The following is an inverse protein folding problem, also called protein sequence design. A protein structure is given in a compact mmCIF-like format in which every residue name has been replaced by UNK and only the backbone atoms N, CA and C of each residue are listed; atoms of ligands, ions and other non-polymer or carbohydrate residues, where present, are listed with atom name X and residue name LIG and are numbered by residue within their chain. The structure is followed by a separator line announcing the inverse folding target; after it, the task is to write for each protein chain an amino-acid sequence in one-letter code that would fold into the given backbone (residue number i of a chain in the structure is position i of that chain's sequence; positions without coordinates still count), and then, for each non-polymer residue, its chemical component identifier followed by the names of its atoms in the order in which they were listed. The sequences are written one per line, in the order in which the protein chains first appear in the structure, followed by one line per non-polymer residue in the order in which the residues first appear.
data_IF_543447576327
#
_entry.id   IF_543447576327
#
_cell.length_a   1.000
_cell.length_b   1.000
_cell.length_c   1.000
_cell.angle_alpha   90.00
_cell.angle_beta   90.00
_cell.angle_gamma   90.00
#
_symmetry.space_group_name_H-M   'P 1'
#
loop_
_entity.id
_entity.type
_entity.pdbx_description
1 polymer ?
#
# COMPACT_ATOMS: atom_id res chain seq x y z
N UNK A 1 16.31 -1.42 -24.03
CA UNK A 1 16.89 -1.53 -22.33
C UNK A 1 16.12 -2.18 -21.56
N UNK A 2 17.02 -2.12 -20.62
CA UNK A 2 16.25 -3.38 -19.21
C UNK A 2 16.02 -2.68 -18.41
N UNK A 3 15.12 -2.72 -17.88
CA UNK A 3 14.73 -2.30 -16.14
C UNK A 3 14.58 -3.09 -15.12
N UNK A 4 15.56 -2.93 -13.80
CA UNK A 4 16.06 -3.85 -12.76
C UNK A 4 15.64 -2.92 -11.32
N UNK A 5 14.42 -3.63 -11.01
CA UNK A 5 13.46 -3.12 -9.45
C UNK A 5 15.29 -2.72 -8.47
N UNK A 6 15.07 -1.63 -7.78
CA UNK A 6 15.43 -1.48 -6.76
C UNK A 6 15.02 -1.05 -5.30
N UNK A 7 15.32 -0.51 -4.35
CA UNK A 7 14.70 -0.75 -3.12
C UNK A 7 13.78 1.00 -2.89
N UNK A 8 13.89 1.53 -3.87
CA UNK A 8 13.69 2.99 -3.69
C UNK A 8 12.98 3.47 -5.08
N UNK A 9 13.01 2.38 -6.00
CA UNK A 9 12.92 2.72 -7.79
C UNK A 9 12.73 1.89 -8.47
N UNK A 10 13.75 1.95 -9.78
CA UNK A 10 14.21 1.10 -10.94
C UNK A 10 15.45 1.76 -11.42
N UNK A 11 16.29 0.97 -11.81
CA UNK A 11 17.04 1.22 -12.91
C UNK A 11 17.12 1.10 -14.24
N UNK A 12 17.08 1.85 -15.09
CA UNK A 12 17.14 1.32 -17.12
C UNK A 12 17.92 1.98 -17.86
N UNK A 13 18.74 0.31 -17.96
CA UNK A 13 20.19 0.94 -18.32
C UNK A 13 19.96 0.65 -20.24
N UNK A 14 20.39 1.74 -20.97
CA UNK A 14 20.13 1.87 -22.05
C UNK A 14 21.07 1.63 -22.75
N UNK A 15 20.51 0.57 -24.25
CA UNK A 15 21.31 -0.31 -24.96
C UNK A 15 22.39 0.30 -25.67
N UNK A 16 22.37 1.73 -25.33
CA UNK A 16 23.90 2.47 -26.43
C UNK A 16 23.99 3.97 -25.31
N UNK A 17 24.28 4.71 -25.69
CA UNK A 17 24.95 6.13 -25.31
C UNK A 17 24.01 6.86 -25.60
N UNK A 18 23.43 7.68 -24.87
CA UNK A 18 22.64 9.14 -24.99
C UNK A 18 23.61 9.79 -25.34
N UNK A 19 22.90 10.77 -27.08
CA UNK A 19 23.65 11.92 -27.58
C UNK A 19 22.95 13.03 -26.66
N UNK A 20 23.87 14.45 -26.96
CA UNK A 20 23.25 15.67 -26.12
C UNK A 20 22.18 15.89 -27.09
N UNK A 21 21.18 16.33 -27.04
CA UNK A 21 19.85 17.30 -27.42
C UNK A 21 19.18 15.80 -27.75
N UNK A 22 19.28 14.39 -27.34
CA UNK A 22 18.31 13.56 -27.46
C UNK A 22 17.31 13.40 -26.34
N UNK A 23 16.01 13.65 -26.82
CA UNK A 23 14.84 12.89 -25.38
C UNK A 23 14.98 11.24 -25.40
N UNK A 24 15.25 11.25 -24.10
CA UNK A 24 14.59 10.17 -23.30
C UNK A 24 13.22 10.23 -22.85
N UNK A 25 12.28 8.96 -22.91
CA UNK A 25 11.10 8.99 -22.43
C UNK A 25 10.70 7.70 -21.93
N UNK A 26 10.22 7.54 -20.42
CA UNK A 26 10.65 6.74 -19.33
C UNK A 26 9.00 6.65 -18.88
N UNK A 27 8.22 5.54 -19.25
CA UNK A 27 6.61 5.29 -18.72
C UNK A 27 6.91 4.40 -17.90
N UNK A 28 5.81 4.65 -16.44
CA UNK A 28 6.03 3.52 -16.09
C UNK A 28 4.79 3.62 -14.86
N UNK A 29 4.23 3.06 -13.96
CA UNK A 29 2.97 3.02 -13.50
C UNK A 29 3.51 3.20 -11.62
N UNK A 30 3.25 4.08 -11.08
CA UNK A 30 3.72 3.92 -9.60
C UNK A 30 2.38 3.91 -8.46
N UNK A 31 2.12 3.44 -7.79
CA UNK A 31 0.99 4.20 -6.41
C UNK A 31 1.62 4.95 -5.65
N UNK A 32 0.84 5.86 -5.82
CA UNK A 32 1.21 7.27 -4.78
C UNK A 32 0.63 7.42 -3.53
N UNK A 33 0.70 7.02 -2.24
CA UNK A 33 0.11 7.33 -1.07
C UNK A 33 0.28 8.14 -0.26
N UNK A 34 0.95 9.14 -0.27
CA UNK A 34 1.34 10.43 0.37
C UNK A 34 0.93 11.98 -0.46
N UNK A 35 0.13 12.63 -0.06
CA UNK A 35 -0.53 13.97 -0.36
C UNK A 35 0.62 14.49 -1.41
N UNK A 36 1.81 14.68 -0.85
CA UNK A 36 2.63 14.92 -2.31
C UNK A 36 4.16 14.14 -2.42
N UNK A 37 4.42 13.22 -3.47
CA UNK A 37 5.49 12.33 -3.68
C UNK A 37 6.30 12.73 -4.39
N UNK A 38 7.75 13.28 -4.42
CA UNK A 38 8.64 13.30 -5.17
C UNK A 38 9.26 13.23 -5.95
N UNK A 39 9.28 12.35 -7.05
CA UNK A 39 10.30 11.75 -8.28
C UNK A 39 11.46 12.54 -8.53
N UNK A 40 12.39 11.67 -7.86
CA UNK A 40 14.33 11.76 -8.74
C UNK A 40 14.44 10.99 -9.55
N UNK A 41 15.49 11.69 -10.65
CA UNK A 41 15.81 10.79 -11.40
C UNK A 41 17.42 11.27 -11.57
N UNK A 42 18.02 10.60 -12.06
CA UNK A 42 19.61 10.76 -12.04
C UNK A 42 20.05 9.59 -13.50
N UNK A 43 20.78 10.04 -14.08
CA UNK A 43 21.73 9.94 -15.30
C UNK A 43 23.16 9.42 -14.78
N UNK A 44 23.62 8.49 -15.21
CA UNK A 44 24.96 7.74 -14.72
C UNK A 44 25.43 7.50 -15.89
N UNK A 45 26.63 7.39 -16.40
CA UNK A 45 27.96 6.95 -17.61
C UNK A 45 27.94 5.19 -16.63
N UNK A 46 27.66 4.45 -17.02
CA UNK A 46 28.38 2.82 -16.93
C UNK A 46 29.33 2.47 -17.25
N UNK A 47 30.48 3.13 -18.43
CA UNK A 47 31.60 2.84 -19.01
C UNK A 47 32.35 3.25 -18.34
N UNK A 48 32.75 4.38 -17.41
CA UNK A 48 33.74 5.47 -17.12
C UNK A 48 34.67 5.04 -15.83
N UNK A 49 34.02 3.81 -14.91
CA UNK A 49 34.70 3.15 -13.91
C UNK A 49 34.75 4.36 -12.62
N UNK A 50 34.30 5.39 -13.01
CA UNK A 50 34.29 6.53 -12.06
C UNK A 50 32.50 6.88 -12.39
N UNK A 51 31.85 6.16 -11.58
CA UNK A 51 30.17 6.70 -11.46
C UNK A 51 29.78 8.07 -11.24
N UNK A 52 30.13 8.81 -12.06
CA UNK A 52 29.56 10.27 -11.51
C UNK A 52 27.77 10.01 -12.08
N UNK A 53 27.39 10.75 -10.67
CA UNK A 53 25.84 10.70 -11.22
C UNK A 53 25.49 11.54 -11.64
N UNK A 54 24.76 12.37 -12.19
CA UNK A 54 24.37 13.77 -12.60
C UNK A 54 22.48 13.67 -12.22
N UNK A 55 22.05 14.40 -11.51
CA UNK A 55 20.73 14.30 -10.88
C UNK A 55 19.65 15.73 -12.46
N UNK A 56 18.71 14.71 -12.32
CA UNK A 56 17.89 15.91 -13.96
C UNK A 56 17.08 16.02 -13.25
N UNK A 57 17.22 17.98 -13.56
CA UNK A 57 16.70 18.99 -12.59
C UNK A 57 15.29 18.75 -13.73
N UNK A 58 13.85 18.99 -13.04
CA UNK A 58 13.24 19.74 -13.08
C UNK A 58 13.38 20.44 -14.48
N UNK A 59 12.07 20.51 -14.99
CA UNK A 59 11.63 21.52 -16.46
C UNK A 59 11.11 20.39 -18.05
N UNK A 60 10.65 21.27 -18.75
CA UNK A 60 9.93 20.95 -19.63
C UNK A 60 11.26 20.14 -21.37
N UNK A 61 10.87 18.97 -21.16
CA UNK A 61 11.83 18.20 -21.97
C UNK A 61 11.69 18.88 -23.65
N UNK A 62 10.10 18.64 -23.83
CA UNK A 62 9.62 19.08 -24.58
C UNK A 62 8.19 19.76 -25.21
N UNK A 63 7.66 20.47 -25.90
CA UNK A 63 6.71 21.12 -25.89
C UNK A 63 5.02 20.41 -25.65
N UNK A 64 5.50 19.14 -25.88
CA UNK A 64 4.27 18.29 -25.08
C UNK A 64 3.98 17.96 -24.15
N UNK A 65 5.12 18.52 -23.07
CA UNK A 65 5.38 18.00 -21.58
C UNK A 65 4.68 19.33 -20.85
N UNK A 66 3.33 19.45 -20.57
CA UNK A 66 3.86 21.33 -19.98
C UNK A 66 4.04 21.29 -18.70
N UNK A 67 4.81 20.24 -18.06
CA UNK A 67 5.03 20.05 -16.72
C UNK A 67 6.48 20.63 -15.91
N UNK A 68 6.98 21.59 -14.68
CA UNK A 68 7.71 22.06 -14.88
C UNK A 68 7.79 21.39 -13.13
N UNK A 69 7.22 20.21 -12.79
CA UNK A 69 7.45 19.69 -11.62
C UNK A 69 7.41 18.16 -11.33
N UNK A 70 8.04 17.69 -11.16
CA UNK A 70 8.80 16.41 -10.44
C UNK A 70 7.61 15.77 -8.99
N UNK A 71 6.65 16.44 -8.89
CA UNK A 71 5.87 16.31 -7.99
C UNK A 71 4.50 15.82 -8.05
N UNK A 72 4.04 14.74 -7.72
CA UNK A 72 2.88 14.02 -8.17
C UNK A 72 2.00 14.49 -6.71
N UNK A 73 0.68 14.98 -6.61
CA UNK A 73 0.14 15.78 -5.12
C UNK A 73 -0.94 14.67 -5.80
N UNK A 74 -1.74 14.38 -4.50
CA UNK A 74 -2.78 13.95 -4.51
C UNK A 74 -3.73 14.74 -3.71
N UNK A 75 -5.24 14.72 -3.61
CA UNK A 75 -5.94 15.80 -3.31
C UNK A 75 -6.26 15.43 -1.89
N UNK A 76 -6.27 16.22 -0.64
CA UNK A 76 -6.13 15.94 0.79
C UNK A 76 -7.67 15.73 0.77
N UNK A 77 -7.79 14.47 1.18
CA UNK A 77 -9.22 13.90 1.51
C UNK A 77 -9.40 13.64 3.13
N UNK A 78 -10.53 13.70 3.61
CA UNK A 78 -10.76 13.79 5.17
C UNK A 78 -10.45 11.64 5.81
N UNK A 79 -10.08 11.15 4.72
CA UNK A 79 -10.08 9.94 4.50
C UNK A 79 -8.95 8.75 4.84
N UNK A 80 -8.36 8.48 5.53
CA UNK A 80 -6.94 7.58 5.13
C UNK A 80 -7.41 6.40 4.79
N UNK A 81 -8.25 5.56 4.91
CA UNK A 81 -8.52 4.40 4.24
C UNK A 81 -8.66 5.33 2.39
N UNK A 82 -7.73 4.28 1.61
CA UNK A 82 -8.51 5.06 -0.18
C UNK A 82 -8.93 3.60 -0.55
N UNK A 83 -8.27 2.12 -0.07
CA UNK A 83 -9.94 1.21 -0.01
C UNK A 83 -9.40 0.14 0.77
N UNK A 84 -10.38 -0.54 1.21
CA UNK A 84 -10.54 -1.59 1.86
C UNK A 84 -11.36 -2.86 1.49
N UNK A 85 -11.18 -4.04 1.31
CA UNK A 85 -11.17 -5.67 0.80
C UNK A 85 -11.16 -5.90 2.00
N UNK A 86 -12.31 -6.58 2.40
CA UNK A 86 -12.78 -8.08 3.77
C UNK A 86 -12.82 -8.68 2.85
N UNK A 87 -12.70 -10.08 2.53
CA UNK A 87 -12.67 -11.59 1.87
C UNK A 87 -11.88 -12.55 3.24
N UNK A 88 -12.98 -13.54 3.05
CA UNK A 88 -14.18 -13.83 2.57
C UNK A 88 -15.19 -13.54 3.46
N UNK A 89 -16.50 -13.27 3.20
CA UNK A 89 -17.57 -12.54 3.83
C UNK A 89 -18.09 -14.09 4.91
N UNK A 90 -17.97 -15.14 4.40
CA UNK A 90 -17.90 -16.89 5.11
C UNK A 90 -16.63 -17.19 5.14
N UNK A 91 -16.45 -17.22 6.60
CA UNK A 91 -14.94 -17.84 6.98
C UNK A 91 -15.53 -19.99 7.18
N UNK A 92 -14.58 -20.62 6.68
CA UNK A 92 -15.11 -22.46 6.80
C UNK A 92 -13.45 -22.45 7.07
N UNK A 93 -12.82 -22.20 8.45
CA UNK A 93 -11.88 -22.54 9.17
C UNK A 93 -11.54 -24.09 8.80
N UNK A 94 -12.18 -24.94 7.98
CA UNK A 94 -12.04 -26.48 8.14
C UNK A 94 -10.67 -26.98 7.86
N UNK A 95 -9.66 -26.20 7.03
CA UNK A 95 -8.50 -27.03 6.60
C UNK A 95 -8.66 -27.47 5.29
N UNK A 96 -9.62 -26.90 4.26
CA UNK A 96 -10.13 -27.48 3.00
C UNK A 96 -9.33 -26.94 1.90
N UNK A 97 -8.60 -25.41 2.55
CA UNK A 97 -7.92 -24.48 1.88
C UNK A 97 -8.80 -23.63 1.11
N UNK A 98 -10.52 -23.95 1.19
CA UNK A 98 -10.48 -23.03 0.60
C UNK A 98 -11.43 -21.73 2.39
N UNK A 99 -11.63 -20.62 1.93
CA UNK A 99 -12.20 -19.59 2.90
C UNK A 99 -12.15 -20.08 4.23
N UNK A 100 -10.51 -20.63 4.51
CA UNK A 100 -9.86 -21.16 5.77
C UNK A 100 -9.23 -19.72 6.43
N UNK A 101 -9.18 -18.59 6.10
CA UNK A 101 -8.50 -17.53 6.75
C UNK A 101 -9.15 -16.29 6.12
N UNK A 102 -10.20 -15.27 6.67
CA UNK A 102 -10.14 -13.93 6.82
C UNK A 102 -8.83 -13.24 6.28
N UNK A 103 -9.12 -12.36 5.26
CA UNK A 103 -7.89 -11.52 4.80
C UNK A 103 -8.52 -10.19 4.59
N UNK A 104 -7.76 -8.75 4.99
CA UNK A 104 -8.05 -7.26 5.08
C UNK A 104 -7.33 -6.83 4.58
N UNK A 105 -7.65 -6.80 2.98
CA UNK A 105 -6.43 -5.61 2.58
C UNK A 105 -7.36 -4.31 2.54
N UNK A 106 -6.01 -3.16 3.24
CA UNK A 106 -6.39 -1.81 3.24
C UNK A 106 -5.39 -0.92 2.78
N UNK A 107 -5.54 -0.51 1.47
CA UNK A 107 -4.93 0.68 1.09
C UNK A 107 -4.63 2.12 1.62
N UNK A 108 -3.52 2.55 2.29
CA UNK A 108 -3.78 3.65 3.24
C UNK A 108 -2.74 4.43 3.10
N UNK A 109 -3.62 6.01 2.89
CA UNK A 109 -2.87 7.39 1.91
C UNK A 109 -2.85 8.49 3.33
N UNK A 110 -2.02 9.14 3.64
CA UNK A 110 -1.51 10.18 4.39
C UNK A 110 -0.93 9.81 5.54
N UNK A 111 -0.99 8.90 6.20
CA UNK A 111 -0.14 8.31 6.93
C UNK A 111 0.82 8.57 7.69
N UNK A 112 1.51 9.29 7.72
CA UNK A 112 2.81 10.13 7.67
C UNK A 112 3.92 9.32 8.65
N UNK A 113 3.31 9.07 9.99
CA UNK A 113 4.04 8.13 11.13
C UNK A 113 3.53 7.34 11.36
N UNK A 114 3.62 6.00 11.72
CA UNK A 114 3.46 4.93 11.87
C UNK A 114 2.43 5.30 13.02
N UNK A 115 1.00 4.46 12.53
CA UNK A 115 -0.07 4.95 13.39
C UNK A 115 -0.81 3.09 13.69
N UNK A 116 -1.79 2.95 15.07
CA UNK A 116 -2.36 1.85 15.04
C UNK A 116 -2.85 1.31 14.30
N UNK A 117 -2.87 0.78 13.26
CA UNK A 117 -4.06 -0.43 12.35
C UNK A 117 -4.49 -1.44 13.10
N UNK A 118 -5.72 -1.38 13.63
CA UNK A 118 -6.29 -2.85 14.80
C UNK A 118 -7.38 -3.05 13.72
N UNK A 119 -7.25 -4.69 13.57
CA UNK A 119 -8.48 -5.33 13.64
C UNK A 119 -9.20 -6.31 14.57
N UNK A 120 -10.37 -5.79 14.77
CA UNK A 120 -11.03 -6.59 15.99
C UNK A 120 -12.31 -7.25 15.36
N UNK A 121 -12.75 -8.13 16.55
CA UNK A 121 -13.48 -8.78 16.07
C UNK A 121 -14.64 -8.94 17.85
N UNK A 122 -15.85 -8.90 17.44
CA UNK A 122 -17.06 -8.73 18.05
C UNK A 122 -18.16 -10.02 18.41
N UNK A 123 -18.61 -10.53 19.14
CA UNK A 123 -19.58 -11.20 18.78
C UNK A 123 -20.83 -10.63 18.93
N UNK A 124 -22.38 -10.91 18.65
CA UNK A 124 -23.23 -10.33 18.63
C UNK A 124 -23.84 -9.63 20.06
N UNK A 125 -23.12 -9.84 21.19
CA UNK A 125 -23.21 -9.93 22.08
C UNK A 125 -22.64 -8.20 22.75
N UNK A 126 -21.80 -7.75 21.72
CA UNK A 126 -20.99 -7.25 21.66
C UNK A 126 -19.46 -7.66 22.93
N UNK A 127 -19.06 -9.05 23.06
CA UNK A 127 -17.76 -8.91 23.76
C UNK A 127 -17.09 -9.68 22.50
N UNK A 128 -15.46 -8.65 22.76
CA UNK A 128 -14.21 -8.93 21.99
C UNK A 128 -14.10 -10.48 22.06
N UNK A 129 -13.73 -11.11 20.95
CA UNK A 129 -13.39 -12.37 20.46
C UNK A 129 -11.90 -12.65 20.04
N UNK A 130 -11.45 -11.19 19.02
CA UNK A 130 -10.46 -11.65 18.53
C UNK A 130 -9.74 -9.84 18.26
N UNK A 131 -8.18 -9.61 18.90
CA UNK A 131 -7.57 -8.52 18.45
C UNK A 131 -6.36 -8.45 17.74
N UNK A 132 -6.27 -8.13 16.56
CA UNK A 132 -4.82 -7.88 15.86
C UNK A 132 -4.59 -6.50 16.45
N UNK A 133 -3.32 -6.08 16.31
CA UNK A 133 -3.15 -4.39 16.27
C UNK A 133 -1.48 -4.25 15.53
N UNK A 134 -1.26 -3.47 14.71
CA UNK A 134 0.30 -3.14 14.30
C UNK A 134 0.30 -1.55 14.39
N UNK A 135 2.00 -1.45 14.00
CA UNK A 135 1.84 0.19 13.40
C UNK A 135 2.25 0.15 11.82
N UNK A 136 1.70 0.92 11.45
CA UNK A 136 1.66 1.29 9.85
C UNK A 136 2.02 2.49 9.17
N UNK A 137 2.33 2.37 8.59
CA UNK A 137 2.83 3.75 7.30
C UNK A 137 1.76 3.78 6.62
N UNK A 138 1.46 5.27 5.66
CA UNK A 138 0.78 4.99 4.29
C UNK A 138 1.62 3.58 3.16
N UNK A 139 0.40 3.45 2.54
CA UNK A 139 0.47 2.48 1.57
C UNK A 139 -0.12 0.46 1.82
N UNK A 140 -0.36 -0.25 0.84
CA UNK A 140 -0.79 -1.37 1.11
C UNK A 140 -0.42 -2.27 2.21
N UNK A 141 -1.61 -2.80 3.29
CA UNK A 141 -1.34 -3.69 4.56
C UNK A 141 -2.38 -4.78 4.20
N UNK A 142 -2.04 -6.22 4.82
CA UNK A 142 -2.50 -7.11 4.94
C UNK A 142 -2.97 -7.48 6.41
N UNK A 143 -3.77 -7.95 6.65
CA UNK A 143 -4.40 -8.44 8.19
C UNK A 143 -5.08 -9.85 7.76
N UNK A 144 -4.88 -11.18 8.73
CA UNK A 144 -4.98 -12.38 8.27
C UNK A 144 -5.40 -12.18 9.63
N UNK A 145 -6.87 -13.72 9.45
CA UNK A 145 -7.17 -14.17 10.81
C UNK A 145 -8.01 -15.77 10.07
N UNK A 146 -7.35 -16.84 11.01
CA UNK A 146 -8.17 -18.02 10.61
C UNK A 146 -8.81 -18.93 10.92
N UNK A 147 -9.91 -17.64 11.74
CA UNK A 147 -11.00 -18.08 12.84
C UNK A 147 -11.00 -18.82 14.12
N UNK A 148 -9.31 -18.79 14.54
CA UNK A 148 -8.98 -19.04 15.94
C UNK A 148 -8.38 -17.95 16.86
N UNK A 149 -8.70 -18.46 18.02
CA UNK A 149 -8.28 -17.64 19.32
C UNK A 149 -7.43 -18.33 20.26
N UNK A 150 -6.20 -18.33 20.35
CA UNK A 150 -5.45 -19.03 21.32
C UNK A 150 -5.26 -20.87 20.89
N UNK A 151 -5.35 -20.92 19.43
CA UNK A 151 -5.33 -22.06 18.78
C UNK A 151 -6.41 -22.73 19.02
N UNK A 152 -7.93 -22.73 19.44
CA UNK A 152 -9.02 -23.17 19.25
C UNK A 152 -9.91 -21.98 18.43
N UNK A 153 -10.24 -22.76 17.55
CA UNK A 153 -11.50 -22.53 16.64
C UNK A 153 -12.85 -21.86 17.37
N UNK A 154 -13.21 -20.49 17.53
CA UNK A 154 -14.22 -19.80 17.80
C UNK A 154 -15.54 -20.45 17.17
N UNK A 155 -16.51 -19.99 18.09
CA UNK A 155 -17.91 -20.43 17.61
C UNK A 155 -18.19 -20.34 16.81
N UNK A 156 -19.32 -21.42 15.65
CA UNK A 156 -20.14 -21.08 14.31
C UNK A 156 -21.32 -20.00 15.05
N UNK A 157 -21.08 -18.58 14.34
CA UNK A 157 -21.98 -17.81 14.12
C UNK A 157 -21.94 -16.51 13.40
N UNK A 158 -22.36 -15.66 13.28
CA UNK A 158 -22.09 -14.04 13.09
C UNK A 158 -20.85 -13.80 13.70
N UNK A 159 -20.12 -12.69 13.01
CA UNK A 159 -19.38 -11.72 13.94
C UNK A 159 -19.22 -10.14 13.59
N UNK A 160 -19.30 -8.69 13.95
CA UNK A 160 -18.89 -8.32 13.67
C UNK A 160 -17.12 -7.89 13.84
N UNK A 161 -16.55 -7.73 12.19
CA UNK A 161 -15.06 -7.51 12.43
C UNK A 161 -15.42 -5.47 12.34
N UNK A 162 -14.36 -5.07 12.97
CA UNK A 162 -13.95 -3.69 12.91
C UNK A 162 -12.78 -3.28 12.81
N UNK A 163 -12.32 -2.90 12.11
CA UNK A 163 -11.13 -1.98 10.94
C UNK A 163 -10.68 -0.64 11.40
N UNK A 164 -9.75 -0.58 12.33
CA UNK A 164 -9.15 1.29 12.54
C UNK A 164 -8.24 1.44 12.77
N UNK A 165 -8.23 2.56 11.92
CA UNK A 165 -6.84 3.79 12.45
C UNK A 165 -7.08 4.47 13.07
N UNK A 166 -6.03 5.01 13.89
CA UNK A 166 -6.08 5.60 14.69
C UNK A 166 -5.30 6.99 13.65
N UNK A 167 -5.97 8.26 13.41
CA UNK A 167 -5.54 9.36 12.78
C UNK A 167 -5.25 10.47 13.73
N UNK A 168 -4.59 11.32 13.35
CA UNK A 168 -4.08 12.58 14.05
C UNK A 168 -5.06 13.34 14.68
N UNK A 169 -6.03 13.65 14.30
CA UNK A 169 -7.80 13.75 14.65
C UNK A 169 -8.70 13.22 15.12
N UNK A 170 -8.74 12.40 14.38
CA UNK A 170 -9.67 11.14 14.56
C UNK A 170 -9.60 9.64 14.47
N UNK A 171 -10.06 9.23 14.87
CA UNK A 171 -10.24 7.05 14.54
C UNK A 171 -11.01 6.86 13.81
N UNK A 172 -10.58 6.40 12.06
CA UNK A 172 -11.28 6.10 11.31
C UNK A 172 -11.60 4.23 11.39
N UNK A 173 -13.36 4.00 11.25
CA UNK A 173 -13.19 2.79 11.15
C UNK A 173 -14.18 2.06 10.24
N UNK A 174 -14.00 0.59 9.90
CA UNK A 174 -14.60 0.30 8.83
C UNK A 174 -15.34 -0.82 9.68
N UNK A 175 -16.51 -1.11 9.37
CA UNK A 175 -17.12 -2.40 9.82
C UNK A 175 -17.72 -3.29 8.55
N UNK A 176 -17.74 -4.55 8.97
CA UNK A 176 -18.21 -5.67 8.01
C UNK A 176 -18.39 -6.48 8.96
N UNK A 177 -19.77 -7.56 8.84
CA UNK A 177 -20.55 -8.71 9.12
C UNK A 177 -19.84 -9.95 8.71
N UNK A 178 -19.04 -11.01 9.19
CA UNK A 178 -18.59 -12.10 8.68
C UNK A 178 -19.32 -13.04 9.21
N UNK A 179 -19.34 -14.15 8.65
CA UNK A 179 -20.04 -15.94 8.98
C UNK A 179 -18.94 -16.54 9.60
N UNK A 180 -18.91 -17.14 10.48
CA UNK A 180 -17.75 -18.36 10.70
C UNK A 180 -19.09 -19.51 10.52
N UNK A 181 -18.65 -20.74 9.85
CA UNK A 181 -19.23 -22.02 9.70
C UNK A 181 -18.26 -23.55 9.25
N UNK A 182 -18.39 -24.13 9.89
CA UNK A 182 -17.44 -25.58 9.50
C UNK A 182 -17.97 -26.90 8.88
#
# INVERSE_FOLDING_TARGET
ATATATEDGFLVTLPRRVREGELIEVRFAASVHLQSTRFEMSLEDSRDGQQIRQRVDAGDANSDVESNSTVVSIPVGAHLFADIDITPDILTANGDGRNDELSVHVDLVNVLSPRPLSLRLYDLAGHLVYRDERLVTAGEHKLTWNGRVEGRLVAPGLYVLVVSLEGDAQVQKEHRVVAVVY
#
